data_IF_300475953574
#
_entry.id   IF_300475953574
#
_cell.length_a   1.000
_cell.length_b   1.000
_cell.length_c   1.000
_cell.angle_alpha   90.00
_cell.angle_beta   90.00
_cell.angle_gamma   90.00
#
_symmetry.space_group_name_H-M   'P 1'
#
loop_
_entity.id
_entity.type
_entity.pdbx_description
1 polymer ?
#
# COMPACT_ATOMS: atom_id res chain seq x y z
N UNK A 1 6.61 -46.57 -7.33
CA UNK A 1 5.11 -46.04 -7.46
C UNK A 1 5.22 -44.34 -7.79
N UNK A 2 5.08 -43.82 -8.82
CA UNK A 2 5.46 -42.48 -9.52
C UNK A 2 3.96 -41.68 -8.71
N UNK A 3 3.82 -41.21 -7.96
CA UNK A 3 3.22 -39.80 -7.66
C UNK A 3 3.27 -39.04 -8.28
N UNK A 4 2.61 -38.75 -9.30
CA UNK A 4 2.37 -37.71 -10.51
C UNK A 4 1.41 -36.39 -10.00
N UNK A 5 2.48 -35.81 -9.68
CA UNK A 5 1.79 -33.99 -9.28
C UNK A 5 1.39 -33.74 -10.45
N UNK A 6 -0.15 -33.33 -9.87
CA UNK A 6 -0.85 -32.92 -11.58
C UNK A 6 -0.40 -31.81 -12.04
N UNK A 7 0.26 -31.44 -13.04
CA UNK A 7 0.79 -30.65 -14.02
C UNK A 7 -1.01 -29.82 -14.39
N UNK A 8 -0.23 -28.10 -13.85
CA UNK A 8 -1.56 -27.27 -14.10
C UNK A 8 -1.37 -27.23 -15.29
N UNK A 9 -2.98 -27.28 -15.59
CA UNK A 9 -2.79 -27.42 -17.81
C UNK A 9 -2.44 -25.79 -18.23
N UNK A 10 -1.76 -26.36 -18.98
CA UNK A 10 -1.24 -25.07 -19.79
C UNK A 10 -2.45 -23.98 -20.65
N UNK A 11 -3.53 -24.42 -20.66
CA UNK A 11 -4.64 -23.83 -20.88
C UNK A 11 -5.67 -23.04 -19.98
N UNK A 12 -5.59 -22.84 -18.72
CA UNK A 12 -6.04 -22.48 -17.76
C UNK A 12 -5.68 -20.78 -18.02
N UNK A 13 -6.84 -19.82 -18.32
CA UNK A 13 -6.32 -18.30 -18.33
C UNK A 13 -5.86 -17.74 -17.08
N UNK A 14 -4.89 -16.99 -17.35
CA UNK A 14 -3.66 -16.64 -16.14
C UNK A 14 -4.81 -15.97 -15.56
N UNK A 15 -5.07 -15.75 -14.02
CA UNK A 15 -6.20 -15.70 -13.11
C UNK A 15 -6.95 -13.78 -13.11
N UNK A 16 -5.21 -13.37 -13.45
CA UNK A 16 -5.80 -11.55 -13.78
C UNK A 16 -6.47 -11.54 -15.58
N UNK A 17 -6.27 -12.23 -16.35
CA UNK A 17 -7.05 -12.05 -17.30
C UNK A 17 -8.28 -12.76 -17.22
N UNK A 18 -8.58 -13.86 -16.75
CA UNK A 18 -9.97 -14.53 -16.33
C UNK A 18 -10.72 -13.55 -15.43
N UNK A 19 -9.93 -13.08 -14.14
CA UNK A 19 -10.80 -11.41 -13.50
C UNK A 19 -11.15 -10.82 -14.62
N UNK A 20 -10.77 -10.00 -15.37
CA UNK A 20 -11.26 -8.88 -16.56
C UNK A 20 -12.10 -9.70 -17.56
N UNK A 21 -11.96 -10.48 -18.16
CA UNK A 21 -12.92 -11.24 -19.23
C UNK A 21 -14.65 -11.88 -17.92
N UNK A 22 -14.34 -11.55 -16.99
CA UNK A 22 -15.23 -11.54 -16.08
C UNK A 22 -16.32 -10.58 -16.18
N UNK A 23 -15.37 -9.38 -15.84
CA UNK A 23 -15.65 -8.25 -15.67
C UNK A 23 -16.41 -7.46 -16.40
N UNK A 24 -15.92 -7.62 -17.64
CA UNK A 24 -16.66 -7.44 -19.12
C UNK A 24 -17.46 -7.91 -19.12
N UNK A 25 -17.97 -8.86 -18.64
CA UNK A 25 -19.10 -9.88 -19.10
C UNK A 25 -20.46 -9.79 -18.23
N UNK A 26 -19.87 -9.43 -16.75
CA UNK A 26 -20.57 -9.48 -15.69
C UNK A 26 -20.64 -8.44 -14.82
N UNK A 27 -19.33 -8.41 -14.49
CA UNK A 27 -18.71 -7.93 -13.02
C UNK A 27 -18.84 -6.14 -13.09
N UNK A 28 -19.27 -5.61 -14.61
CA UNK A 28 -19.63 -4.20 -14.83
C UNK A 28 -21.03 -3.92 -13.39
N UNK A 29 -21.62 -4.79 -13.56
CA UNK A 29 -23.14 -4.44 -13.13
C UNK A 29 -23.12 -4.89 -11.17
N UNK A 30 -21.88 -5.03 -10.43
CA UNK A 30 -21.47 -5.03 -9.17
C UNK A 30 -21.99 -3.96 -8.46
N UNK A 31 -23.01 -4.12 -7.57
CA UNK A 31 -23.67 -2.73 -6.87
C UNK A 31 -22.34 -2.43 -5.86
N UNK A 32 -21.36 -1.61 -5.18
CA UNK A 32 -21.18 -1.41 -4.43
C UNK A 32 -21.21 -0.94 -3.27
N UNK A 33 -22.56 -0.65 -3.22
CA UNK A 33 -22.79 -0.39 -1.74
C UNK A 33 -24.14 -1.57 -1.03
N UNK A 34 -24.04 -2.45 -1.62
CA UNK A 34 -24.70 -3.75 -0.87
C UNK A 34 -24.07 -4.71 -1.66
N UNK A 35 -24.06 -5.85 -0.49
CA UNK A 35 -23.50 -7.35 -0.56
C UNK A 35 -24.78 -8.23 -1.34
N UNK A 36 -23.75 -8.84 -2.32
CA UNK A 36 -24.83 -9.47 -3.62
C UNK A 36 -23.79 -10.62 -3.91
N UNK A 37 -24.22 -11.75 -4.68
CA UNK A 37 -23.59 -12.97 -5.21
C UNK A 37 -22.63 -12.21 -6.32
N UNK A 38 -22.73 -11.02 -6.91
CA UNK A 38 -21.30 -10.57 -7.61
C UNK A 38 -20.20 -10.13 -7.36
N UNK A 39 -20.60 -9.68 -5.38
CA UNK A 39 -19.68 -8.61 -4.28
C UNK A 39 -18.80 -10.46 -4.06
N UNK A 40 -19.35 -11.56 -3.90
CA UNK A 40 -18.96 -12.65 -3.47
C UNK A 40 -18.40 -13.13 -4.50
N UNK A 41 -18.63 -13.28 -5.62
CA UNK A 41 -17.25 -13.24 -7.10
C UNK A 41 -16.52 -12.87 -7.42
N UNK A 42 -16.38 -11.35 -7.20
CA UNK A 42 -15.37 -9.98 -7.43
C UNK A 42 -14.73 -11.10 -6.04
N UNK A 43 -14.64 -11.36 -4.65
CA UNK A 43 -14.10 -11.49 -3.87
C UNK A 43 -13.61 -12.92 -4.22
N UNK A 44 -14.10 -14.27 -4.79
CA UNK A 44 -13.47 -15.06 -5.15
C UNK A 44 -12.47 -14.91 -6.11
N UNK A 45 -12.69 -13.88 -7.22
CA UNK A 45 -11.63 -13.70 -8.43
C UNK A 45 -10.42 -13.36 -7.87
N UNK A 46 -10.97 -12.00 -7.13
CA UNK A 46 -9.24 -11.00 -6.41
C UNK A 46 -9.04 -12.53 -5.84
N UNK A 47 -9.03 -13.59 -4.99
CA UNK A 47 -8.51 -14.14 -4.28
C UNK A 47 -7.53 -15.39 -5.25
N UNK A 48 -8.60 -15.41 -6.20
CA UNK A 48 -8.05 -16.68 -7.17
C UNK A 48 -6.56 -15.94 -7.91
N UNK A 49 -6.40 -14.58 -7.91
CA UNK A 49 -5.08 -13.91 -8.12
C UNK A 49 -4.33 -14.29 -7.20
N UNK A 50 -4.62 -13.98 -6.00
CA UNK A 50 -3.60 -14.31 -4.89
C UNK A 50 -4.24 -13.99 -3.57
N UNK A 51 -4.12 -14.64 -2.53
CA UNK A 51 -5.00 -14.45 -1.26
C UNK A 51 -4.57 -13.59 -0.69
N UNK A 52 -3.29 -12.89 -0.79
CA UNK A 52 -2.77 -11.78 0.06
C UNK A 52 -3.04 -10.25 -0.56
N UNK A 53 -4.35 -10.26 -1.71
CA UNK A 53 -4.42 -9.58 -2.57
C UNK A 53 -5.78 -8.66 -1.63
N UNK A 54 -5.86 -7.46 -1.16
CA UNK A 54 -7.21 -6.91 -0.53
C UNK A 54 -7.93 -6.14 -1.67
N UNK A 55 -9.16 -6.10 -1.35
CA UNK A 55 -9.89 -5.01 -2.38
C UNK A 55 -11.06 -4.20 -1.93
N UNK A 56 -11.13 -3.04 -2.12
CA UNK A 56 -12.43 -2.59 -1.91
C UNK A 56 -13.24 -1.56 -2.84
N UNK A 57 -14.42 -1.49 -2.66
CA UNK A 57 -15.27 -0.02 -3.56
C UNK A 57 -15.00 1.14 -2.88
N UNK A 58 -14.45 2.63 -3.68
CA UNK A 58 -14.81 3.81 -2.76
C UNK A 58 -15.63 5.22 -3.68
N UNK A 59 -15.57 6.15 -3.72
CA UNK A 59 -16.05 7.01 -4.98
C UNK A 59 -15.26 7.20 -5.71
N UNK A 60 -15.37 7.28 -7.29
CA UNK A 60 -14.55 7.43 -7.84
C UNK A 60 -13.93 9.16 -8.04
N UNK A 61 -12.40 9.35 -8.57
CA UNK A 61 -12.46 10.80 -9.15
C UNK A 61 -13.00 11.08 -10.19
N UNK A 62 -12.76 10.63 -11.35
CA UNK A 62 -13.76 10.57 -12.69
C UNK A 62 -14.56 9.61 -13.07
N UNK A 63 -15.32 8.59 -12.12
CA UNK A 63 -15.97 7.75 -12.20
C UNK A 63 -16.68 7.83 -10.98
N UNK A 64 -18.47 7.13 -11.32
CA UNK A 64 -19.09 7.13 -9.84
C UNK A 64 -18.58 6.22 -8.76
N UNK A 65 -18.10 5.21 -9.42
CA UNK A 65 -17.23 4.15 -8.19
C UNK A 65 -15.62 3.64 -8.73
N UNK A 66 -15.19 3.29 -7.90
CA UNK A 66 -13.57 3.00 -7.82
C UNK A 66 -13.86 1.67 -7.46
N UNK A 67 -13.04 0.79 -8.09
CA UNK A 67 -12.59 -0.88 -7.71
C UNK A 67 -10.67 -0.42 -7.38
N UNK A 68 -10.64 -0.64 -6.01
CA UNK A 68 -9.00 -0.90 -5.71
C UNK A 68 -8.93 -2.23 -5.17
N UNK A 69 -7.98 -2.56 -6.38
CA UNK A 69 -7.04 -4.01 -5.73
C UNK A 69 -5.72 -3.68 -5.51
N UNK A 70 -5.60 -4.17 -4.14
CA UNK A 70 -3.95 -3.57 -3.19
C UNK A 70 -3.48 -4.49 -3.26
N UNK A 71 -1.94 -4.58 -2.58
CA UNK A 71 -0.85 -5.30 -2.08
C UNK A 71 -1.21 -5.52 -0.15
N UNK A 72 -2.03 -4.54 0.29
CA UNK A 72 -2.62 -4.00 1.38
C UNK A 72 -1.25 -3.73 2.39
N UNK A 73 -0.01 -3.76 1.58
CA UNK A 73 1.39 -3.45 2.65
C UNK A 73 2.36 -4.23 1.86
N UNK A 74 2.00 -5.60 1.25
CA UNK A 74 3.00 -6.68 1.07
C UNK A 74 3.59 -5.87 -0.34
N UNK A 75 5.01 -5.87 -0.07
CA UNK A 75 6.26 -5.47 -1.12
C UNK A 75 6.12 -6.59 -2.01
N UNK A 76 5.71 -7.70 -2.14
CA UNK A 76 6.00 -8.90 -3.02
C UNK A 76 4.43 -8.79 -3.77
N UNK A 77 3.62 -8.22 -3.50
CA UNK A 77 2.31 -8.29 -4.09
C UNK A 77 2.03 -7.21 -5.14
N UNK A 78 2.61 -6.13 -4.66
CA UNK A 78 2.61 -4.70 -5.31
C UNK A 78 2.80 -4.87 -6.98
N UNK A 79 3.74 -5.80 -7.95
CA UNK A 79 4.14 -6.08 -9.00
C UNK A 79 2.64 -6.56 -9.73
N UNK A 80 1.75 -7.71 -8.88
CA UNK A 80 0.77 -8.46 -9.02
C UNK A 80 -0.51 -7.31 -8.96
N UNK A 81 -0.49 -6.51 -8.40
CA UNK A 81 -1.65 -5.44 -8.30
C UNK A 81 -1.37 -4.62 -9.33
N UNK A 82 -0.21 -3.72 -9.61
CA UNK A 82 -0.23 -3.25 -11.23
C UNK A 82 -0.25 -4.29 -12.09
N UNK A 83 0.37 -5.52 -12.02
CA UNK A 83 -0.46 -6.38 -13.50
C UNK A 83 -1.82 -6.13 -13.64
N UNK A 84 -2.37 -6.94 -12.56
CA UNK A 84 -4.02 -6.66 -12.62
C UNK A 84 -4.35 -5.20 -13.04
N UNK A 85 -3.92 -4.03 -12.46
CA UNK A 85 -4.44 -2.28 -13.35
C UNK A 85 -4.06 -2.41 -14.78
N UNK A 86 -3.00 -3.08 -15.44
CA UNK A 86 -2.45 -2.65 -16.35
C UNK A 86 -3.06 -3.92 -17.37
N UNK A 87 -4.16 -5.09 -16.92
CA UNK A 87 -4.70 -5.55 -17.69
C UNK A 87 -6.54 -4.98 -17.37
N UNK A 88 -7.02 -3.98 -17.00
CA UNK A 88 -8.16 -3.56 -17.19
C UNK A 88 -8.48 -2.74 -18.16
N UNK A 89 -9.61 -2.37 -18.15
CA UNK A 89 -10.25 -1.99 -19.63
C UNK A 89 -10.25 -0.23 -18.94
N UNK A 90 -10.30 0.63 -20.02
CA UNK A 90 -10.36 1.69 -19.70
C UNK A 90 -11.35 2.04 -18.53
N UNK A 91 -11.33 3.11 -18.38
CA UNK A 91 -12.41 3.75 -17.24
C UNK A 91 -13.43 4.23 -18.07
N UNK A 92 -14.68 4.07 -17.68
CA UNK A 92 -15.92 4.82 -18.37
C UNK A 92 -16.04 6.03 -17.04
N UNK A 93 -17.87 6.02 -17.41
CA UNK A 93 -18.17 6.96 -16.84
C UNK A 93 -19.15 6.41 -15.12
N UNK A 94 -18.82 4.87 -15.18
CA UNK A 94 -19.40 4.00 -14.06
C UNK A 94 -18.28 3.75 -13.38
N UNK A 95 -17.07 3.14 -13.79
CA UNK A 95 -15.90 2.85 -13.42
C UNK A 95 -14.84 2.83 -13.41
N UNK A 96 -13.76 3.03 -12.30
CA UNK A 96 -12.50 3.35 -12.52
C UNK A 96 -11.71 2.37 -11.63
N UNK A 97 -10.52 2.20 -12.01
CA UNK A 97 -9.75 0.69 -11.13
C UNK A 97 -8.16 1.94 -10.34
N UNK A 98 -7.87 0.97 -9.25
CA UNK A 98 -6.88 1.44 -8.66
C UNK A 98 -5.99 0.19 -8.61
N UNK A 99 -4.55 0.19 -8.39
CA UNK A 99 -3.45 -0.70 -7.88
C UNK A 99 -2.90 -0.67 -6.96
N UNK A 100 -3.52 0.31 -6.10
CA UNK A 100 -3.16 0.70 -4.66
C UNK A 100 -4.20 1.68 -3.51
N UNK A 101 -3.98 1.60 -2.77
CA UNK A 101 -5.04 2.26 -1.70
C UNK A 101 -4.25 4.15 -1.59
N UNK A 102 -5.38 5.00 -2.51
CA UNK A 102 -5.24 6.42 -2.05
C UNK A 102 -5.58 6.47 -0.58
N UNK A 103 -4.53 7.70 -0.36
CA UNK A 103 -5.28 8.47 0.58
C UNK A 103 -7.04 8.95 0.76
N UNK A 104 -7.48 8.84 2.24
CA UNK A 104 -8.70 8.85 2.47
C UNK A 104 -8.95 9.84 3.78
N UNK A 105 -7.91 10.67 3.93
CA UNK A 105 -7.61 11.29 4.94
C UNK A 105 -9.00 11.83 6.32
N UNK A 106 -9.92 12.28 5.84
CA UNK A 106 -11.50 12.06 6.41
C UNK A 106 -11.16 10.99 7.41
N UNK A 107 -11.16 9.39 6.51
CA UNK A 107 -11.52 8.45 7.17
C UNK A 107 -10.81 8.37 8.51
N UNK A 108 -9.96 8.92 9.51
CA UNK A 108 -9.49 9.70 10.75
C UNK A 108 -10.31 10.04 11.06
N UNK A 109 -11.47 11.01 11.17
CA UNK A 109 -12.60 11.35 12.12
C UNK A 109 -13.34 9.94 12.12
N UNK A 110 -13.11 8.83 11.85
CA UNK A 110 -14.12 7.69 12.31
C UNK A 110 -13.55 7.11 13.38
N UNK A 111 -14.59 6.42 14.03
CA UNK A 111 -14.26 5.29 14.96
C UNK A 111 -14.08 4.12 14.38
N UNK A 112 -12.44 3.31 14.09
CA UNK A 112 -12.10 2.68 13.69
C UNK A 112 -12.59 1.05 14.91
N UNK A 113 -12.91 0.15 14.39
CA UNK A 113 -13.67 -0.85 15.03
C UNK A 113 -12.48 -2.28 14.61
N UNK A 114 -11.75 -3.01 15.40
CA UNK A 114 -11.06 -3.71 15.16
C UNK A 114 -10.59 -5.07 16.26
N UNK A 115 -10.93 -6.13 16.11
CA UNK A 115 -11.36 -6.85 17.12
C UNK A 115 -12.79 -6.26 18.32
N UNK A 116 -12.24 -6.47 19.22
CA UNK A 116 -12.92 -5.84 20.43
C UNK A 116 -12.59 -4.53 20.79
N UNK A 117 -11.64 -3.73 20.17
CA UNK A 117 -10.97 -2.24 20.10
C UNK A 117 -12.45 -1.71 19.53
N UNK A 118 -12.49 -0.09 20.02
CA UNK A 118 -12.90 0.43 19.62
C UNK A 118 -12.52 2.06 19.59
N UNK A 119 -11.54 2.36 18.71
CA UNK A 119 -10.66 3.66 18.18
C UNK A 119 -11.23 4.68 17.68
N UNK A 120 -11.04 5.91 18.56
CA UNK A 120 -11.50 7.24 17.70
C UNK A 120 -10.55 8.05 17.35
N UNK A 121 -10.22 7.39 15.88
CA UNK A 121 -8.74 7.95 15.02
C UNK A 121 -8.71 9.71 15.46
N UNK A 122 -9.86 10.44 15.41
CA UNK A 122 -9.39 11.78 15.56
C UNK A 122 -8.39 12.26 16.80
N UNK A 123 -8.16 11.25 17.33
CA UNK A 123 -7.14 11.24 18.47
C UNK A 123 -6.07 10.86 18.62
N UNK A 124 -5.49 10.41 17.52
CA UNK A 124 -4.35 10.38 16.92
C UNK A 124 -3.64 11.40 16.90
N UNK A 125 -2.57 11.26 17.41
CA UNK A 125 -1.21 12.01 17.28
C UNK A 125 0.19 11.72 17.05
N UNK A 126 1.01 12.19 16.35
CA UNK A 126 2.40 11.60 15.60
C UNK A 126 3.52 11.98 16.12
N UNK A 127 4.72 11.93 16.10
CA UNK A 127 5.80 12.08 16.50
C UNK A 127 6.79 12.13 15.24
N UNK A 128 7.42 13.15 14.53
CA UNK A 128 8.36 13.31 13.14
C UNK A 128 9.69 13.67 13.29
N UNK A 129 10.39 12.63 12.75
CA UNK A 129 11.64 12.95 12.03
C UNK A 129 11.93 12.75 10.76
N UNK A 130 11.85 13.39 9.97
CA UNK A 130 12.60 13.95 8.69
C UNK A 130 13.83 13.85 8.20
N UNK A 131 14.60 13.01 7.55
CA UNK A 131 15.63 12.67 7.08
C UNK A 131 15.97 13.23 6.02
N UNK A 132 16.21 14.14 5.69
CA UNK A 132 16.88 14.55 3.91
C UNK A 132 17.60 13.77 2.70
N UNK A 133 18.90 13.00 3.95
CA UNK A 133 19.49 12.35 3.03
C UNK A 133 18.66 10.88 2.47
N UNK A 134 18.33 10.41 3.36
CA UNK A 134 17.39 9.24 2.90
C UNK A 134 16.26 9.60 2.27
N UNK A 135 15.81 10.42 2.07
CA UNK A 135 14.92 10.86 1.86
C UNK A 135 13.39 10.49 2.34
N UNK A 136 13.42 10.26 3.84
CA UNK A 136 12.58 9.62 4.52
C UNK A 136 12.12 10.66 5.63
N UNK A 137 10.29 9.89 6.01
CA UNK A 137 10.21 10.45 7.36
C UNK A 137 10.08 9.21 8.27
N UNK A 138 10.81 9.12 9.90
CA UNK A 138 10.75 8.31 10.44
C UNK A 138 9.11 8.84 11.69
N UNK A 139 8.26 8.12 11.49
CA UNK A 139 7.01 8.42 12.24
C UNK A 139 6.80 7.46 13.43
N UNK A 140 6.51 7.88 14.44
CA UNK A 140 5.74 7.33 15.90
C UNK A 140 4.42 7.54 15.79
N UNK A 141 3.20 6.89 16.14
CA UNK A 141 2.05 6.71 16.04
C UNK A 141 1.56 6.94 17.05
N UNK A 142 0.71 7.81 17.89
CA UNK A 142 0.17 7.89 19.32
C UNK A 142 -0.89 7.77 19.05
N UNK A 143 -1.54 6.91 19.63
CA UNK A 143 -3.14 6.93 20.22
C UNK A 143 -3.36 7.14 21.95
N UNK A 144 -4.30 7.85 22.48
CA UNK A 144 -4.44 7.01 23.73
C UNK A 144 -4.60 6.32 24.69
N UNK A 145 -5.64 5.03 23.43
CA UNK A 145 -5.56 3.65 24.03
C UNK A 145 -4.52 2.42 24.00
N UNK A 146 -3.24 3.26 23.06
CA UNK A 146 -2.28 2.12 22.71
C UNK A 146 -1.87 1.50 24.18
N UNK A 147 -1.76 1.75 25.19
CA UNK A 147 -1.42 1.46 26.35
C UNK A 147 -2.12 0.32 26.92
N UNK A 148 -3.36 0.14 26.22
CA UNK A 148 -4.13 -0.70 26.81
C UNK A 148 -4.30 -1.83 24.99
N UNK A 149 -3.83 -1.84 24.54
CA UNK A 149 -3.94 -2.42 23.17
C UNK A 149 -2.74 -3.37 22.77
N UNK A 150 -2.87 -5.24 22.64
CA UNK A 150 -1.38 -5.62 22.07
C UNK A 150 -0.84 -4.99 20.93
N UNK A 151 0.53 -5.02 21.09
CA UNK A 151 1.41 -4.05 20.17
C UNK A 151 0.39 -4.86 18.89
N UNK A 152 0.41 -5.69 18.34
CA UNK A 152 0.29 -6.44 16.99
C UNK A 152 -1.41 -5.07 16.46
N UNK A 153 -2.10 -5.32 17.22
CA UNK A 153 -3.25 -4.34 17.11
C UNK A 153 -2.77 -2.90 17.13
N UNK A 154 -2.17 -2.44 18.10
CA UNK A 154 -1.52 -0.92 17.61
C UNK A 154 -0.75 -1.02 16.48
N UNK A 155 0.25 -1.64 16.00
CA UNK A 155 0.73 -1.71 14.84
C UNK A 155 -0.13 -1.68 13.82
N UNK A 156 -1.37 -3.02 13.72
CA UNK A 156 -2.59 -2.56 12.75
C UNK A 156 -2.72 -1.47 12.70
N UNK A 157 -3.32 -0.76 13.52
CA UNK A 157 -3.97 0.53 13.33
C UNK A 157 -3.36 1.37 12.65
N UNK A 158 -1.79 1.05 13.20
CA UNK A 158 -1.01 2.64 12.89
C UNK A 158 -0.50 2.22 11.58
N UNK A 159 -0.16 1.15 10.88
CA UNK A 159 -0.23 1.28 9.35
C UNK A 159 -1.69 1.78 8.42
N UNK A 160 -3.04 1.07 9.13
CA UNK A 160 -3.86 1.55 8.91
C UNK A 160 -4.21 3.07 8.70
N UNK A 161 -3.47 3.90 9.44
CA UNK A 161 -3.75 5.11 9.84
C UNK A 161 -3.13 6.31 8.84
N UNK A 162 -1.82 5.61 8.83
CA UNK A 162 -0.96 6.01 8.00
C UNK A 162 -1.08 5.81 6.35
N UNK A 163 -1.63 4.44 5.68
CA UNK A 163 -2.18 4.37 4.91
C UNK A 163 -3.60 5.09 4.08
N UNK A 164 -4.49 5.49 5.13
CA UNK A 164 -5.61 6.02 5.10
C UNK A 164 -4.78 8.18 5.09
N UNK A 165 -3.83 7.98 5.58
CA UNK A 165 -3.61 9.81 5.27
C UNK A 165 -2.67 9.40 4.28
N UNK A 166 -1.71 9.00 4.08
CA UNK A 166 -0.88 9.60 2.37
C UNK A 166 -1.49 8.10 1.42
N UNK A 167 -2.04 7.31 1.69
CA UNK A 167 -1.88 6.39 0.98
C UNK A 167 -0.47 5.40 0.73
N UNK A 168 -0.85 4.03 0.30
CA UNK A 168 -0.04 2.83 0.49
C UNK A 168 1.13 3.18 -0.43
N UNK A 169 1.60 3.61 -1.42
CA UNK A 169 2.33 3.83 -2.32
C UNK A 169 3.04 5.21 -1.34
N UNK A 170 2.75 6.16 -0.93
CA UNK A 170 3.42 7.34 -0.39
C UNK A 170 4.30 6.63 0.62
N UNK A 171 2.88 6.05 2.08
CA UNK A 171 3.50 5.61 3.06
C UNK A 171 5.12 4.50 2.63
N UNK A 172 4.91 3.78 1.77
CA UNK A 172 5.99 3.02 1.23
C UNK A 172 7.40 4.00 0.58
N UNK A 173 6.81 5.07 -0.23
CA UNK A 173 7.93 6.08 -1.14
C UNK A 173 8.48 6.74 0.22
N UNK A 174 7.95 7.24 1.31
CA UNK A 174 8.43 8.49 1.90
C UNK A 174 8.47 7.86 3.60
N UNK A 175 8.16 6.89 4.06
CA UNK A 175 7.89 6.71 5.48
C UNK A 175 9.38 5.61 5.60
N UNK A 176 10.10 6.00 6.76
CA UNK A 176 11.02 4.98 7.17
C UNK A 176 10.80 4.43 8.43
N UNK A 177 11.11 4.17 9.53
CA UNK A 177 10.60 3.54 10.70
C UNK A 177 9.25 4.42 11.04
N UNK A 178 8.89 3.16 11.34
CA UNK A 178 7.41 3.26 11.97
C UNK A 178 7.32 3.11 13.40
N UNK A 179 6.72 3.43 14.50
CA UNK A 179 6.95 2.95 15.57
C UNK A 179 5.36 3.01 16.15
N UNK A 180 4.69 2.49 17.29
CA UNK A 180 3.82 2.96 17.77
C UNK A 180 3.80 2.87 19.15
N UNK A 181 3.66 4.47 19.84
CA UNK A 181 3.61 5.28 20.53
C UNK A 181 2.70 4.89 22.05
N UNK A 182 3.27 4.51 23.29
CA UNK A 182 1.82 4.72 24.35
C UNK A 182 2.09 6.00 25.05
N UNK A 183 3.56 6.45 25.02
CA UNK A 183 3.15 7.77 26.09
C UNK A 183 3.12 8.88 24.85
N UNK A 184 2.20 10.16 25.14
CA UNK A 184 2.29 11.02 24.26
C UNK A 184 3.23 12.01 23.97
N UNK A 185 3.92 11.99 22.31
CA UNK A 185 5.32 12.20 21.96
C UNK A 185 5.14 13.90 22.37
N UNK A 186 6.46 14.25 22.80
CA UNK A 186 6.73 16.11 22.41
C UNK A 186 8.13 16.20 21.76
N UNK A 187 7.84 17.27 20.51
CA UNK A 187 6.78 17.72 20.37
C UNK A 187 5.31 16.58 20.04
N UNK A 188 4.55 16.92 20.07
CA UNK A 188 3.43 16.31 19.44
C UNK A 188 2.58 17.12 18.13
N UNK A 189 2.84 15.92 16.97
CA UNK A 189 2.26 16.30 15.30
C UNK A 189 0.56 15.88 14.95
N UNK A 190 0.06 17.16 14.12
CA UNK A 190 -1.22 16.33 13.71
C UNK A 190 -1.15 15.55 12.52
N UNK A 191 -2.03 15.00 11.82
CA UNK A 191 -1.92 14.42 10.89
C UNK A 191 -1.64 15.30 9.77
N UNK A 192 -2.27 16.41 9.48
CA UNK A 192 -1.92 17.17 8.61
C UNK A 192 -0.31 17.56 8.53
N UNK A 193 0.80 17.76 10.06
CA UNK A 193 2.18 18.02 9.94
C UNK A 193 2.49 16.57 8.81
N UNK A 194 2.15 15.68 9.04
CA UNK A 194 2.70 13.90 8.39
C UNK A 194 2.22 14.14 6.77
N UNK A 195 1.48 15.03 6.56
CA UNK A 195 0.98 15.13 5.20
C UNK A 195 2.06 16.02 4.78
N UNK A 196 2.24 17.06 5.45
CA UNK A 196 3.23 18.80 5.14
C UNK A 196 4.61 17.78 5.26
N UNK A 197 4.94 16.93 5.93
CA UNK A 197 6.54 16.73 6.09
C UNK A 197 6.55 15.77 4.84
N UNK A 198 5.45 14.61 4.73
CA UNK A 198 5.77 14.37 3.30
C UNK A 198 5.92 14.63 2.10
N UNK A 199 5.43 16.06 1.55
CA UNK A 199 5.10 16.52 0.37
C UNK A 199 6.54 17.48 0.56
N UNK A 200 6.97 17.87 1.76
CA UNK A 200 7.76 18.86 1.89
C UNK A 200 9.33 17.82 1.56
N UNK A 201 9.47 16.75 1.35
CA UNK A 201 10.39 15.56 0.38
C UNK A 201 10.10 15.26 -0.74
N UNK A 202 8.90 15.29 -0.49
CA UNK A 202 8.45 15.48 -2.43
C UNK A 202 8.94 16.53 -3.53
N UNK A 203 8.92 17.76 -2.95
CA UNK A 203 9.09 18.54 -3.60
C UNK A 203 10.77 18.73 -3.46
N UNK A 204 11.31 18.27 -2.85
CA UNK A 204 13.00 18.05 -3.06
C UNK A 204 13.19 17.22 -3.91
N UNK A 205 12.46 16.35 -4.58
CA UNK A 205 12.77 15.06 -4.82
C UNK A 205 13.34 15.26 -6.73
N UNK A 206 14.48 14.97 -6.33
CA UNK A 206 15.20 15.02 -8.14
C UNK A 206 15.41 13.84 -8.24
N UNK A 207 15.15 12.73 -9.68
CA UNK A 207 15.51 11.45 -9.67
C UNK A 207 16.86 11.28 -10.27
N UNK A 208 17.10 12.91 -10.93
CA UNK A 208 18.61 12.90 -11.55
C UNK A 208 19.31 13.19 -10.51
N UNK A 209 19.64 13.32 -9.59
CA UNK A 209 20.65 13.66 -7.90
C UNK A 209 21.13 12.26 -8.04
N UNK A 210 22.45 12.18 -7.88
CA UNK A 210 23.20 11.01 -8.08
C UNK A 210 24.14 10.78 -6.56
N UNK A 211 23.90 9.84 -5.89
CA UNK A 211 24.73 10.09 -4.54
C UNK A 211 25.78 9.09 -4.58
N UNK A 212 27.15 9.53 -4.46
CA UNK A 212 28.13 8.11 -4.08
C UNK A 212 28.21 7.78 -2.70
N UNK A 213 28.48 6.89 -2.92
CA UNK A 213 28.30 5.59 -1.58
C UNK A 213 29.67 4.87 -1.43
N UNK A 214 30.53 5.53 -0.42
CA UNK A 214 31.44 4.28 -0.13
C UNK A 214 31.76 3.37 1.26
N UNK A 215 31.56 1.91 1.26
CA UNK A 215 31.69 1.03 2.42
C UNK A 215 33.65 0.62 1.95
N UNK A 216 33.22 -0.46 3.17
CA UNK A 216 34.10 -1.90 2.75
C UNK A 216 33.02 -2.78 3.32
N UNK A 217 33.55 -3.72 2.47
CA UNK A 217 32.72 -5.22 1.53
C UNK A 217 33.33 -6.20 3.59
N UNK A 218 33.10 -7.21 3.33
CA UNK A 218 33.37 -8.16 4.70
C UNK A 218 34.91 -8.90 4.57
N UNK A 219 35.44 -8.72 3.84
CA UNK A 219 36.86 -8.66 3.82
C UNK A 219 37.38 -7.40 3.66
N UNK A 220 36.85 -5.88 4.08
CA UNK A 220 37.74 -4.43 4.10
C UNK A 220 38.33 -3.71 2.67
N UNK A 221 37.75 -4.63 1.90
CA UNK A 221 38.22 -4.03 0.25
C UNK A 221 36.60 -2.83 0.30
N UNK A 222 37.33 -1.80 -0.09
CA UNK A 222 36.83 -0.50 -0.24
C UNK A 222 35.92 -0.51 -1.88
N UNK A 223 34.48 -0.35 -1.03
CA UNK A 223 33.59 -0.82 -2.06
C UNK A 223 32.81 1.17 -2.67
N UNK A 224 32.31 0.80 -3.77
CA UNK A 224 32.03 2.47 -4.54
C UNK A 224 30.51 2.05 -5.30
N UNK A 225 29.58 2.44 -5.07
CA UNK A 225 28.76 2.66 -5.45
C UNK A 225 28.06 4.21 -5.62
N UNK A 226 26.93 4.21 -7.12
CA UNK A 226 26.35 5.20 -7.02
C UNK A 226 25.03 4.85 -7.44
N UNK A 227 23.98 6.05 -6.71
CA UNK A 227 22.57 5.62 -6.52
C UNK A 227 21.94 6.92 -6.79
N UNK A 228 20.62 6.55 -7.44
CA UNK A 228 19.68 7.96 -7.43
C UNK A 228 19.22 7.89 -6.43
N UNK A 229 19.25 9.40 -5.40
CA UNK A 229 18.63 9.91 -4.30
C UNK A 229 17.16 9.58 -4.81
N UNK A 230 16.54 9.05 -3.83
CA UNK A 230 15.07 8.99 -3.06
C UNK A 230 14.58 8.03 -4.38
N UNK A 231 15.14 7.34 -5.33
CA UNK A 231 14.66 6.44 -6.20
C UNK A 231 14.19 5.55 -5.61
N UNK A 232 12.83 4.50 -5.39
CA UNK A 232 12.33 3.15 -4.88
C UNK A 232 11.60 2.33 -5.81
N UNK A 233 11.39 1.51 -5.14
CA UNK A 233 11.40 0.08 -5.97
C UNK A 233 9.82 -0.14 -6.39
N UNK A 234 8.97 1.04 -5.89
CA UNK A 234 7.96 1.13 -5.97
C UNK A 234 7.26 2.39 -7.14
N UNK A 235 8.51 3.05 -7.47
CA UNK A 235 8.22 4.02 -8.48
C UNK A 235 8.30 3.47 -10.41
N UNK A 236 9.03 1.82 -9.94
CA UNK A 236 9.02 1.16 -11.37
C UNK A 236 8.67 -0.65 -10.48
N UNK A 237 7.03 -0.75 -9.89
CA UNK A 237 6.97 -1.72 -9.26
C UNK A 237 6.71 -3.39 -10.35
N UNK A 238 6.72 -2.83 -11.49
CA UNK A 238 7.29 -4.20 -12.11
C UNK A 238 8.65 -4.16 -13.01
N UNK A 239 9.40 -3.90 -12.62
CA UNK A 239 10.83 -4.17 -13.07
C UNK A 239 10.98 -4.85 -11.70
N UNK A 240 10.35 -6.03 -11.81
CA UNK A 240 10.70 -6.61 -10.54
C UNK A 240 11.80 -8.31 -10.73
N UNK A 241 12.04 -8.35 -12.30
CA UNK A 241 13.07 -9.15 -12.66
C UNK A 241 14.37 -8.82 -11.84
N UNK A 242 14.82 -9.18 -11.23
CA UNK A 242 16.52 -9.09 -10.42
C UNK A 242 17.61 -10.07 -11.86
N UNK A 243 18.35 -9.17 -12.20
CA UNK A 243 19.65 -9.88 -13.10
C UNK A 243 20.28 -10.31 -11.46
N UNK A 244 20.40 -11.27 -11.18
CA UNK A 244 22.09 -11.69 -10.41
C UNK A 244 22.85 -11.52 -11.43
N UNK A 245 23.78 -10.24 -11.09
CA UNK A 245 25.31 -10.22 -11.25
C UNK A 245 26.21 -11.15 -11.16
#
# INVERSE_FOLDING_TARGET
MRLFRARQSADSPHPVFAFWDWWRRDGHAVNPHAASPKVAELNRRVLSIDNGLAWHFSAGTESEHRLTVSAGGQAALRPLAERWLRAAPPADATWEFRASQEAEPSALSNILEIGKARVDLSKTLFSLQSDVNRMRVDVGVYHPQFGALQEEVRTQISFLVLDWLLGEDDVERWLGVIETLTALPTPSATPDDVVAAVAGLAEQRNLDEWVLVKWADTDGYPVIASFRKGLRWNDFPTLDQHLTV
#
